data_IF_061389517423
#
_entry.id   IF_061389517423
#
_cell.length_a   1.000
_cell.length_b   1.000
_cell.length_c   1.000
_cell.angle_alpha   90.00
_cell.angle_beta   90.00
_cell.angle_gamma   90.00
#
_symmetry.space_group_name_H-M   'P 1'
#
loop_
_entity.id
_entity.type
_entity.pdbx_description
1 polymer ?
#
# COMPACT_ATOMS: atom_id res chain seq x y z
N UNK A 1 9.52 3.73 -13.15
CA UNK A 1 9.54 5.14 -12.10
C UNK A 1 8.67 4.34 -11.04
N UNK A 2 8.22 3.95 -9.60
CA UNK A 2 7.62 3.61 -9.07
C UNK A 2 7.24 4.43 -7.86
N UNK A 3 6.36 4.66 -7.60
CA UNK A 3 5.29 5.70 -6.84
C UNK A 3 5.50 5.29 -5.55
N UNK A 4 5.21 6.20 -4.21
CA UNK A 4 5.78 6.19 -3.24
C UNK A 4 5.02 6.98 -2.43
N UNK A 5 4.13 6.59 -1.56
CA UNK A 5 3.14 7.49 -0.67
C UNK A 5 3.51 7.84 1.06
N UNK A 6 3.59 9.08 1.40
CA UNK A 6 3.76 9.56 2.63
C UNK A 6 2.49 10.38 2.84
N UNK A 7 1.82 9.84 4.39
CA UNK A 7 0.65 9.89 4.49
C UNK A 7 1.38 10.65 5.99
N UNK A 8 1.25 11.56 6.09
CA UNK A 8 2.11 12.22 7.13
C UNK A 8 1.54 13.88 7.75
N UNK A 9 0.47 14.41 8.75
CA UNK A 9 0.78 15.58 8.97
C UNK A 9 1.39 16.97 9.29
N UNK A 10 2.38 15.84 9.67
CA UNK A 10 3.52 17.32 10.45
C UNK A 10 4.61 17.60 9.08
N UNK A 11 4.65 18.56 8.24
CA UNK A 11 5.88 18.90 7.50
C UNK A 11 7.06 18.64 7.69
N UNK A 12 7.83 18.56 8.59
CA UNK A 12 8.88 18.78 8.88
C UNK A 12 9.44 16.89 8.55
N UNK A 13 8.49 15.87 9.36
CA UNK A 13 8.53 14.78 9.24
C UNK A 13 8.74 14.12 7.68
N UNK A 14 7.40 14.78 7.46
CA UNK A 14 7.23 14.29 6.06
C UNK A 14 8.27 14.60 4.73
N UNK A 15 9.18 15.80 5.47
CA UNK A 15 10.33 16.33 4.76
C UNK A 15 11.14 15.18 4.71
N UNK A 16 11.82 15.04 5.75
CA UNK A 16 12.90 13.97 6.58
C UNK A 16 12.61 13.08 5.53
N UNK A 17 11.54 12.55 5.63
CA UNK A 17 11.49 10.85 4.84
C UNK A 17 11.60 11.32 3.59
N UNK A 18 11.00 12.16 2.47
CA UNK A 18 11.21 12.82 1.26
C UNK A 18 12.96 12.86 0.89
N UNK A 19 13.84 13.75 1.90
CA UNK A 19 15.29 13.53 2.03
C UNK A 19 15.82 12.36 2.39
N UNK A 20 15.19 11.32 2.92
CA UNK A 20 15.81 10.02 2.99
C UNK A 20 15.52 9.23 1.62
N UNK A 21 14.51 9.55 0.90
CA UNK A 21 14.17 9.10 0.04
C UNK A 21 14.85 9.22 -1.11
N UNK A 22 15.30 10.58 -1.10
CA UNK A 22 16.51 11.03 -2.20
C UNK A 22 17.86 10.66 -1.60
N UNK A 23 18.15 10.42 -0.56
CA UNK A 23 19.38 9.93 -0.41
C UNK A 23 19.97 8.54 -0.73
N UNK A 24 18.58 7.83 -0.81
CA UNK A 24 18.23 6.59 -1.16
C UNK A 24 18.30 6.30 -2.41
N UNK A 25 18.00 6.94 -3.33
CA UNK A 25 17.72 7.25 -5.16
C UNK A 25 19.24 7.37 -5.09
N UNK A 26 20.12 8.34 -4.27
CA UNK A 26 21.76 8.84 -5.36
C UNK A 26 22.39 7.49 -4.99
N UNK A 27 22.25 6.43 -3.74
CA UNK A 27 23.26 5.72 -3.42
C UNK A 27 22.85 4.62 -4.67
N UNK A 28 21.40 4.32 -5.06
CA UNK A 28 21.35 3.02 -5.60
C UNK A 28 20.82 2.97 -7.21
N UNK A 29 20.63 4.62 -7.53
CA UNK A 29 20.49 5.05 -8.80
C UNK A 29 18.99 4.51 -8.83
N UNK A 30 18.23 4.44 -8.03
CA UNK A 30 16.51 4.01 -8.37
C UNK A 30 16.17 5.11 -8.77
N UNK A 31 14.73 5.46 -9.29
CA UNK A 31 14.07 6.87 -9.49
C UNK A 31 12.95 6.45 -8.87
N UNK A 32 12.46 7.54 -8.06
CA UNK A 32 10.42 6.98 -7.01
C UNK A 32 9.96 8.85 -7.74
N UNK A 33 8.32 8.30 -7.23
CA UNK A 33 7.86 9.24 -7.82
C UNK A 33 6.82 9.37 -6.36
N UNK A 34 7.50 10.51 -5.57
CA UNK A 34 6.70 11.09 -4.29
C UNK A 34 5.26 11.57 -4.15
N UNK A 35 4.43 10.96 -3.54
CA UNK A 35 2.81 11.74 -3.76
C UNK A 35 3.23 11.73 -1.91
N UNK A 36 2.38 12.98 -1.29
CA UNK A 36 2.58 13.70 -0.20
C UNK A 36 1.03 13.50 0.18
N UNK A 37 0.59 13.25 1.11
CA UNK A 37 -1.19 13.41 1.93
C UNK A 37 -0.90 13.54 3.32
N UNK A 38 -1.66 14.30 3.93
CA UNK A 38 -1.74 15.22 4.99
C UNK A 38 -2.31 14.05 6.06
N UNK A 39 -3.19 13.13 5.42
CA UNK A 39 -4.24 12.34 6.30
C UNK A 39 -4.53 11.22 5.43
N UNK A 40 -4.91 10.24 6.52
CA UNK A 40 -5.86 8.93 5.92
C UNK A 40 -6.72 9.13 4.64
N UNK A 41 -7.83 9.91 5.48
CA UNK A 41 -9.09 10.42 4.29
C UNK A 41 -8.70 11.10 3.01
N UNK A 42 -7.62 11.80 2.78
CA UNK A 42 -7.50 12.39 1.50
C UNK A 42 -6.62 11.12 0.67
N UNK A 43 -5.91 10.49 1.18
CA UNK A 43 -4.82 9.19 0.79
C UNK A 43 -5.99 8.37 0.44
N UNK A 44 -7.31 7.79 0.80
CA UNK A 44 -8.05 6.69 0.26
C UNK A 44 -9.15 7.43 -0.46
N UNK A 45 -9.66 8.79 -0.68
CA UNK A 45 -10.37 9.33 -1.52
C UNK A 45 -10.30 9.18 -2.93
N UNK A 46 -9.03 8.95 -3.34
CA UNK A 46 -8.97 8.73 -5.09
C UNK A 46 -8.21 7.87 -4.78
N UNK A 47 -7.70 6.67 -4.02
CA UNK A 47 -7.00 5.66 -3.71
C UNK A 47 -6.84 4.61 -5.27
N UNK A 48 -5.35 4.57 -5.64
CA UNK A 48 -5.10 3.88 -7.04
C UNK A 48 -4.57 2.70 -6.15
N UNK A 49 -4.48 1.51 -6.71
CA UNK A 49 -3.12 0.40 -6.53
C UNK A 49 -2.18 0.54 -7.35
N UNK A 50 -1.19 1.76 -7.53
CA UNK A 50 -0.27 2.58 -7.91
C UNK A 50 0.88 2.38 -6.78
N UNK A 51 0.99 2.48 -5.70
CA UNK A 51 2.30 2.47 -5.07
C UNK A 51 3.14 1.36 -4.53
N UNK A 52 4.06 1.41 -4.73
CA UNK A 52 4.75 0.70 -4.23
C UNK A 52 4.93 0.44 -2.25
N UNK A 53 4.89 1.44 -2.04
CA UNK A 53 5.54 1.69 -0.41
C UNK A 53 4.75 2.84 -0.16
N UNK A 54 3.81 2.46 1.20
CA UNK A 54 3.19 3.65 1.90
C UNK A 54 3.78 3.81 3.16
N UNK A 55 4.06 5.09 3.37
CA UNK A 55 4.82 5.69 4.94
C UNK A 55 3.59 5.58 5.80
N UNK A 56 3.15 5.53 6.37
CA UNK A 56 1.91 6.03 7.14
C UNK A 56 2.06 6.34 8.61
N UNK A 57 1.98 7.51 9.16
CA UNK A 57 2.09 8.39 10.13
C UNK A 57 0.79 7.45 11.10
N UNK A 58 0.46 6.90 12.37
CA UNK A 58 -0.19 6.19 13.33
C UNK A 58 -1.50 7.56 13.99
N UNK A 59 -0.44 8.50 14.05
CA UNK A 59 -1.24 9.88 14.90
C UNK A 59 -1.15 10.57 13.64
N UNK A 60 -2.82 10.61 13.09
CA UNK A 60 -2.95 11.86 12.18
C UNK A 60 -4.34 12.31 12.59
N UNK A 61 -4.73 13.46 12.29
CA UNK A 61 -6.30 14.41 12.32
C UNK A 61 -7.10 13.30 11.37
N UNK A 62 -8.52 13.10 11.44
CA UNK A 62 -9.52 12.77 10.87
C UNK A 62 -9.60 11.48 10.80
N UNK A 63 -8.59 10.81 10.21
CA UNK A 63 -8.60 9.23 10.32
C UNK A 63 -7.00 9.17 10.85
N UNK A 64 -6.66 7.90 11.61
CA UNK A 64 -5.62 7.22 11.70
C UNK A 64 -5.23 6.45 11.27
N UNK A 65 -3.37 6.44 11.49
CA UNK A 65 -2.42 5.16 10.58
C UNK A 65 -2.87 3.95 10.23
N UNK A 66 -3.92 3.70 11.56
CA UNK A 66 -4.43 2.05 11.77
C UNK A 66 -5.63 1.66 10.69
N UNK A 67 -6.21 2.88 10.76
CA UNK A 67 -7.68 2.62 10.25
C UNK A 67 -7.65 3.08 8.77
N UNK A 68 -6.45 3.70 8.55
CA UNK A 68 -5.96 3.93 7.24
C UNK A 68 -5.50 2.97 6.75
N UNK A 69 -4.27 1.90 7.14
CA UNK A 69 -3.76 0.68 6.31
C UNK A 69 -5.34 0.03 6.48
N UNK A 70 -6.39 -0.46 7.35
CA UNK A 70 -7.38 -1.37 7.68
C UNK A 70 -8.19 -1.36 6.38
N UNK A 71 -8.67 0.22 5.81
CA UNK A 71 -9.06 0.32 4.53
C UNK A 71 -8.52 -0.09 3.80
N UNK A 72 -7.47 0.58 3.17
CA UNK A 72 -5.80 -0.02 2.38
C UNK A 72 -6.30 -1.36 1.96
N UNK A 73 -6.11 -2.28 3.13
CA UNK A 73 -5.60 -3.30 2.91
C UNK A 73 -7.40 -4.39 2.26
N UNK A 74 -8.27 -3.65 2.30
CA UNK A 74 -9.90 -4.13 1.60
C UNK A 74 -9.67 -3.97 0.25
N UNK A 75 -8.91 -2.71 -0.53
CA UNK A 75 -8.44 -2.69 -1.33
C UNK A 75 -7.29 -2.86 -2.12
N UNK A 76 -6.59 -2.92 -1.80
CA UNK A 76 -4.68 -3.28 -2.20
C UNK A 76 -3.88 -4.30 -0.70
N UNK A 77 -3.64 -5.39 -0.99
CA UNK A 77 -3.31 -6.67 0.08
C UNK A 77 -1.95 -6.18 -0.76
N UNK A 78 -1.27 -6.09 -1.63
CA UNK A 78 0.19 -5.97 -1.87
C UNK A 78 1.30 -5.08 -1.96
N UNK A 79 0.62 -3.14 -1.73
CA UNK A 79 1.50 -2.32 -1.60
C UNK A 79 2.22 -3.07 0.07
N UNK A 80 3.34 -2.38 0.13
CA UNK A 80 3.94 -2.36 1.12
C UNK A 80 3.59 -1.12 2.19
N UNK A 81 3.21 -1.89 3.26
CA UNK A 81 2.81 -0.62 4.48
C UNK A 81 4.34 -0.70 5.59
N UNK A 82 4.82 0.64 5.39
CA UNK A 82 5.41 1.45 6.70
C UNK A 82 5.07 2.11 7.78
N UNK A 83 4.74 1.87 8.70
CA UNK A 83 3.81 3.02 9.91
C UNK A 83 5.36 3.89 10.35
N UNK A 84 5.23 4.88 10.81
CA UNK A 84 6.15 5.78 11.16
C UNK A 84 5.50 6.42 12.41
N UNK A 85 6.14 6.36 13.25
CA UNK A 85 5.37 6.94 14.83
C UNK A 85 6.35 7.34 16.04
N UNK A 86 5.42 7.83 17.14
CA UNK A 86 6.92 8.24 18.11
C UNK A 86 6.17 6.78 19.31
N UNK A 87 5.18 6.01 18.62
CA UNK A 87 4.15 5.20 19.82
C UNK A 87 5.00 3.48 19.15
N UNK A 88 5.82 3.02 20.28
CA UNK A 88 6.35 1.77 20.26
C UNK A 88 5.46 1.14 20.17
N UNK A 89 4.03 1.22 21.19
CA UNK A 89 3.33 0.25 21.52
C UNK A 89 1.88 -0.04 20.28
N UNK A 90 1.99 1.07 19.37
CA UNK A 90 1.45 0.23 18.12
C UNK A 90 1.87 -0.29 17.32
N UNK A 91 3.19 -0.95 17.52
CA UNK A 91 4.38 -1.82 16.63
C UNK A 91 3.18 -3.39 16.98
N UNK A 92 2.51 -3.65 17.86
CA UNK A 92 1.98 -5.09 17.99
C UNK A 92 0.57 -5.32 17.08
N UNK A 93 0.27 -3.45 17.05
CA UNK A 93 -0.99 -3.67 16.05
C UNK A 93 -0.79 -3.49 14.57
N UNK A 94 0.07 -3.55 14.04
CA UNK A 94 0.43 -3.46 12.75
C UNK A 94 0.30 -5.29 12.31
N UNK A 95 0.21 -6.03 13.05
CA UNK A 95 0.14 -7.37 12.56
C UNK A 95 -0.91 -7.28 12.29
N UNK A 96 -1.79 -6.94 12.49
CA UNK A 96 -3.39 -6.76 11.81
C UNK A 96 -3.38 -6.28 10.41
N UNK A 97 -2.43 -5.97 9.84
CA UNK A 97 -2.14 -4.57 8.60
C UNK A 97 -1.78 -5.68 7.61
N UNK A 98 -0.80 -6.64 8.05
CA UNK A 98 0.30 -6.67 7.30
C UNK A 98 1.33 -6.08 6.98
N UNK A 99 1.71 -4.90 7.99
CA UNK A 99 3.12 -4.08 7.65
C UNK A 99 3.86 -5.02 7.56
N UNK A 100 5.07 -4.27 6.82
CA UNK A 100 6.38 -4.64 6.31
C UNK A 100 7.50 -4.25 7.72
N UNK A 101 7.10 -3.10 8.54
CA UNK A 101 8.13 -2.50 9.45
C UNK A 101 6.93 -1.27 9.80
N UNK A 102 7.88 -1.40 10.59
CA UNK A 102 7.69 0.33 11.75
C UNK A 102 9.07 0.95 11.89
N UNK A 103 8.96 2.60 11.46
CA UNK A 103 10.37 3.48 11.65
C UNK A 103 9.57 4.18 13.49
N UNK A 104 10.57 4.57 14.66
CA UNK A 104 10.24 5.02 15.41
C UNK A 104 10.93 6.96 15.01
N UNK A 105 10.10 7.45 15.02
CA UNK A 105 10.37 9.10 15.21
C UNK A 105 11.38 9.34 16.48
N UNK A 106 12.75 9.72 15.97
CA UNK A 106 13.30 10.46 14.87
C UNK A 106 14.07 9.43 14.26
N UNK A 107 12.94 9.53 12.43
CA UNK A 107 14.08 8.60 11.86
C UNK A 107 15.44 8.50 11.43
N UNK A 108 16.60 7.49 11.98
CA UNK A 108 17.56 7.49 11.16
C UNK A 108 17.78 6.67 9.62
N UNK A 109 18.44 7.73 9.45
CA UNK A 109 18.77 7.00 7.71
C UNK A 109 19.11 5.59 7.40
N UNK A 110 20.04 4.67 8.65
CA UNK A 110 20.30 3.29 8.28
C UNK A 110 19.16 2.61 8.83
N UNK A 111 18.12 2.77 9.57
CA UNK A 111 16.57 2.17 9.93
C UNK A 111 15.81 2.35 8.25
N UNK A 112 16.06 3.62 8.11
CA UNK A 112 14.84 3.77 6.78
C UNK A 112 15.56 3.25 5.34
N UNK A 113 16.96 3.15 5.45
CA UNK A 113 17.26 2.34 4.25
C UNK A 113 16.96 1.22 4.18
N UNK A 114 17.18 0.31 5.36
CA UNK A 114 17.08 -1.11 5.11
C UNK A 114 15.43 -1.58 5.48
N UNK A 115 14.40 -0.62 6.44
CA UNK A 115 13.18 -1.21 6.02
C UNK A 115 13.05 -0.71 4.37
N UNK A 116 13.37 0.52 4.13
CA UNK A 116 12.50 0.78 2.86
C UNK A 116 13.21 -0.30 2.15
N UNK A 117 14.13 -0.15 1.66
CA UNK A 117 14.61 -2.16 0.82
C UNK A 117 13.51 -2.82 1.12
N UNK A 118 13.39 -3.57 2.28
CA UNK A 118 12.52 -4.73 2.67
C UNK A 118 11.37 -4.74 1.85
N UNK A 119 10.94 -3.25 1.97
CA UNK A 119 9.65 -2.84 1.52
C UNK A 119 9.17 -3.08 0.17
N UNK A 120 10.48 -2.83 -0.52
CA UNK A 120 10.79 -2.89 -2.37
C UNK A 120 10.84 -4.29 -2.43
N UNK A 121 11.78 -4.73 -2.05
CA UNK A 121 11.78 -6.05 -2.30
C UNK A 121 10.73 -6.92 -2.15
N UNK A 122 9.62 -6.97 -0.66
CA UNK A 122 8.20 -7.63 -1.14
C UNK A 122 7.25 -7.39 -1.88
N UNK A 123 7.20 -5.30 -2.42
CA UNK A 123 6.08 -5.17 -3.17
C UNK A 123 7.40 -5.98 -4.44
N UNK A 124 8.09 -5.93 -4.86
CA UNK A 124 8.75 -6.76 -6.62
C UNK A 124 7.61 -7.83 -6.42
N UNK A 125 8.27 -9.03 -5.50
CA UNK A 125 7.56 -10.13 -5.27
C UNK A 125 6.42 -10.65 -5.71
N UNK A 126 5.39 -9.57 -5.17
CA UNK A 126 4.11 -9.37 -4.93
C UNK A 126 3.70 -8.53 -6.69
N UNK A 127 4.64 -7.83 -7.26
CA UNK A 127 4.14 -7.67 -8.16
C UNK A 127 3.87 -8.58 -9.51
N UNK A 128 5.18 -9.64 -9.36
CA UNK A 128 4.88 -10.09 -10.56
C UNK A 128 3.69 -11.13 -9.97
N UNK A 129 3.03 -11.84 -9.34
CA UNK A 129 2.10 -11.66 -8.88
C UNK A 129 0.80 -11.79 -9.04
N UNK A 130 0.01 -10.52 -8.92
CA UNK A 130 -0.76 -9.50 -9.36
C UNK A 130 -1.23 -8.76 -10.69
N UNK A 131 -2.11 -8.64 -11.13
CA UNK A 131 -2.50 -7.93 -12.09
C UNK A 131 -4.01 -6.82 -11.24
N UNK A 132 -4.05 -5.90 -11.99
CA UNK A 132 -4.33 -4.87 -11.92
C UNK A 132 -6.04 -4.96 -12.54
N UNK A 133 -7.23 -4.54 -11.94
CA UNK A 133 -8.60 -4.76 -12.58
C UNK A 133 -9.29 -3.11 -12.71
N UNK A 134 -10.16 -2.73 -13.54
CA UNK A 134 -10.70 -1.81 -13.14
C UNK A 134 -12.40 -2.26 -12.69
N UNK A 135 -12.72 -1.59 -11.17
CA UNK A 135 -13.60 -1.89 -10.92
C UNK A 135 -14.69 -0.50 -10.49
N UNK A 136 -15.84 -0.79 -10.22
CA UNK A 136 -17.12 0.50 -10.00
C UNK A 136 -16.74 1.40 -8.73
N UNK A 137 -15.57 0.81 -8.22
CA UNK A 137 -15.20 1.33 -6.76
C UNK A 137 -13.57 1.82 -6.74
N UNK A 138 -13.43 1.85 -8.04
CA UNK A 138 -11.68 2.15 -8.77
C UNK A 138 -10.82 1.19 -9.01
N UNK A 139 -9.64 1.32 -9.18
CA UNK A 139 -8.39 0.36 -9.74
C UNK A 139 -8.93 -0.72 -8.42
N UNK A 140 -8.40 -1.80 -8.48
CA UNK A 140 -7.89 -2.56 -7.64
C UNK A 140 -7.03 -3.84 -7.71
N UNK A 141 -6.37 -4.09 -7.06
CA UNK A 141 -5.10 -5.29 -7.42
C UNK A 141 -5.20 -6.43 -6.67
N UNK A 142 -5.45 -7.31 -7.95
CA UNK A 142 -5.85 -8.99 -7.67
C UNK A 142 -4.53 -9.92 -8.04
N UNK A 143 -4.14 -10.67 -6.33
CA UNK A 143 -3.39 -11.67 -6.67
C UNK A 143 -3.49 -12.98 -7.63
N UNK A 144 -2.47 -13.25 -8.26
CA UNK A 144 -2.53 -14.70 -9.22
C UNK A 144 -2.84 -15.69 -7.92
N UNK A 145 -2.08 -15.56 -7.24
CA UNK A 145 -2.38 -17.20 -6.08
C UNK A 145 -3.31 -17.19 -5.61
N UNK A 146 -4.26 -16.04 -5.56
CA UNK A 146 -5.79 -15.79 -4.90
C UNK A 146 -6.30 -15.97 -6.10
N UNK A 147 -6.26 -16.24 -6.90
CA UNK A 147 -7.38 -16.60 -8.23
C UNK A 147 -7.46 -18.50 -8.52
N UNK A 148 -8.87 -18.57 -8.09
CA UNK A 148 -9.53 -19.44 -8.91
C UNK A 148 -9.73 -19.31 -10.04
N UNK A 149 -10.65 -18.87 -10.85
CA UNK A 149 -11.25 -18.72 -11.79
C UNK A 149 -11.74 -17.37 -12.32
N UNK A 150 -11.58 -17.34 -13.70
CA UNK A 150 -12.48 -15.40 -14.71
C UNK A 150 -13.72 -16.50 -14.87
N UNK A 151 -14.53 -15.78 -14.94
CA UNK A 151 -16.26 -16.46 -15.67
C UNK A 151 -16.91 -14.81 -15.96
N UNK A 152 -17.32 -15.17 -17.36
CA UNK A 152 -17.62 -14.42 -18.09
C UNK A 152 -19.05 -14.19 -18.32
N UNK A 153 -19.96 -13.43 -17.55
CA UNK A 153 -21.44 -13.52 -17.96
C UNK A 153 -21.66 -12.12 -18.01
N UNK A 154 -22.85 -11.47 -19.20
CA UNK A 154 -23.60 -10.98 -19.90
C UNK A 154 -22.34 -9.38 -20.30
N UNK A 155 -21.22 -9.88 -20.49
CA UNK A 155 -20.41 -9.13 -21.15
C UNK A 155 -19.53 -8.63 -19.90
N UNK A 156 -19.42 -9.00 -18.69
CA UNK A 156 -18.56 -8.51 -17.23
C UNK A 156 -17.75 -10.11 -17.17
N UNK A 157 -16.67 -9.82 -16.65
CA UNK A 157 -15.74 -10.44 -16.21
C UNK A 157 -15.91 -10.75 -14.49
N UNK A 158 -15.86 -11.58 -13.94
CA UNK A 158 -16.37 -12.13 -12.54
C UNK A 158 -15.18 -12.46 -12.22
N UNK A 159 -14.29 -12.24 -11.04
CA UNK A 159 -13.23 -13.32 -10.85
C UNK A 159 -13.51 -13.57 -9.46
N UNK A 160 -13.46 -14.97 -9.41
CA UNK A 160 -13.28 -15.69 -8.00
C UNK A 160 -12.50 -16.16 -7.48
N UNK A 161 -12.13 -15.63 -6.14
CA UNK A 161 -10.97 -15.45 -5.63
C UNK A 161 -11.30 -16.43 -4.00
N UNK A 162 -10.07 -17.22 -3.59
CA UNK A 162 -9.67 -18.08 -2.49
C UNK A 162 -9.95 -16.75 -1.17
N UNK A 163 -10.94 -16.89 -0.58
CA UNK A 163 -11.20 -16.10 0.85
C UNK A 163 -9.60 -16.98 1.77
N UNK A 164 -9.58 -16.05 3.27
CA UNK A 164 -8.91 -16.69 4.02
C UNK A 164 -8.96 -18.18 4.81
N UNK A 165 -10.46 -18.11 4.64
CA UNK A 165 -11.13 -19.43 5.49
C UNK A 165 -11.24 -20.05 4.27
N UNK A 166 -10.64 -20.49 2.52
CA UNK A 166 -10.57 -21.24 1.79
C UNK A 166 -11.95 -21.71 0.86
N UNK A 167 -12.97 -20.72 1.45
CA UNK A 167 -14.13 -20.52 0.34
C UNK A 167 -14.49 -19.57 -0.90
N UNK A 168 -14.49 -20.18 -1.72
CA UNK A 168 -14.96 -19.04 -2.89
C UNK A 168 -15.83 -17.86 -3.13
N UNK A 169 -14.96 -16.74 -3.17
CA UNK A 169 -16.25 -15.75 -2.55
C UNK A 169 -15.76 -14.64 -4.17
N UNK A 170 -17.17 -14.37 -4.43
CA UNK A 170 -17.57 -13.63 -5.74
C UNK A 170 -17.34 -12.19 -5.05
N UNK A 171 -16.17 -11.38 -5.01
CA UNK A 171 -15.92 -10.20 -4.31
C UNK A 171 -15.72 -10.09 -6.25
N UNK A 172 -16.41 -8.87 -6.62
CA UNK A 172 -16.42 -7.87 -7.57
C UNK A 172 -16.83 -7.90 -9.08
N UNK A 173 -17.55 -7.31 -9.08
CA UNK A 173 -18.15 -6.83 -10.94
C UNK A 173 -17.13 -6.03 -11.66
N UNK A 174 -16.52 -6.81 -11.94
CA UNK A 174 -15.43 -5.59 -13.43
C UNK A 174 -16.49 -5.12 -14.41
N UNK A 175 -17.00 -3.91 -15.01
CA UNK A 175 -17.60 -3.25 -15.40
C UNK A 175 -16.41 -3.02 -16.89
N UNK A 176 -16.76 -4.12 -18.19
CA UNK A 176 -16.32 -3.97 -19.24
C UNK A 176 -14.79 -3.83 -19.43
N UNK A 177 -14.43 -5.16 -20.07
CA UNK A 177 -12.96 -5.16 -20.99
C UNK A 177 -13.72 -4.80 -22.15
N UNK A 178 -12.77 -3.44 -23.00
CA UNK A 178 -12.75 -2.99 -24.36
C UNK A 178 -11.80 -3.72 -24.51
N UNK A 179 -11.91 -4.90 -25.32
CA UNK A 179 -10.31 -5.42 -26.15
C UNK A 179 -10.51 -4.56 -27.08
#
# INVERSE_FOLDING_TARGET
MRNIAIVEDEDLAAQALMDHIKQYEAQTGQRFQIFRFANGADFLKDYRAVYAVVFLDVQMPKMNGLETALQLRRCDKNVSIIFITNLVQYALKGYEVDAVSYLIKPVSYYDFSMKFKKALDIYLLNEDRSFTVNTPGGLCRISTDKLMYVEIMNHRLFYHLIDEIGRASCRERVSRVVV
#
